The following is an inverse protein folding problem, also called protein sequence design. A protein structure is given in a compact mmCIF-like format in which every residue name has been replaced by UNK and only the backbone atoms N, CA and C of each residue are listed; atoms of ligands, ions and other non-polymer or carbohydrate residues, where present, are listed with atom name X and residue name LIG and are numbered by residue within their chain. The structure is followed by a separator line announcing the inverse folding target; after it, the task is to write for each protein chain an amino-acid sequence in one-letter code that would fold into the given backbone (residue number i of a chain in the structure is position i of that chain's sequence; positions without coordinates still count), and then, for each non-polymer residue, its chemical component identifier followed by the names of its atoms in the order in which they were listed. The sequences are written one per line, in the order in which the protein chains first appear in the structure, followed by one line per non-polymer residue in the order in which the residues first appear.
data_IF_237060620181
#
_entry.id   IF_237060620181
#
_cell.length_a   1.000
_cell.length_b   1.000
_cell.length_c   1.000
_cell.angle_alpha   90.00
_cell.angle_beta   90.00
_cell.angle_gamma   90.00
#
_symmetry.space_group_name_H-M   'P 1'
#
loop_
_entity.id
_entity.type
_entity.pdbx_description
1 polymer ?
#
# COMPACT_ATOMS: atom_id res chain seq x y z
N UNK A 1 -43.77 -69.91 -37.91
CA UNK A 1 -42.79 -68.91 -38.00
C UNK A 1 -43.29 -67.51 -37.54
N UNK A 2 -43.18 -67.22 -36.03
CA UNK A 2 -43.39 -65.73 -35.84
C UNK A 2 -43.74 -65.67 -34.48
N UNK A 3 -43.50 -66.18 -33.56
CA UNK A 3 -42.95 -66.08 -31.80
C UNK A 3 -41.71 -65.63 -31.34
N UNK A 4 -40.38 -65.75 -32.36
CA UNK A 4 -39.08 -64.95 -31.92
C UNK A 4 -39.02 -63.76 -32.21
N UNK A 5 -39.64 -63.12 -32.63
CA UNK A 5 -39.09 -61.68 -33.12
C UNK A 5 -39.84 -60.62 -32.16
N UNK A 6 -40.84 -61.06 -31.86
CA UNK A 6 -41.69 -59.80 -30.42
C UNK A 6 -41.34 -59.84 -29.52
N UNK A 7 -40.14 -61.10 -28.61
CA UNK A 7 -39.74 -60.85 -27.89
C UNK A 7 -38.28 -59.66 -27.71
N UNK A 8 -37.69 -59.69 -28.62
CA UNK A 8 -36.71 -58.88 -28.97
C UNK A 8 -36.71 -57.34 -29.31
N UNK A 9 -38.15 -56.95 -29.81
CA UNK A 9 -38.76 -55.40 -30.43
C UNK A 9 -39.01 -54.89 -29.14
N UNK A 10 -39.41 -55.96 -28.08
CA UNK A 10 -39.89 -54.99 -26.81
C UNK A 10 -38.44 -55.37 -25.85
N UNK A 11 -37.63 -55.66 -26.48
CA UNK A 11 -36.46 -55.32 -25.25
C UNK A 11 -35.97 -54.39 -25.81
N UNK A 12 -35.72 -54.36 -27.31
CA UNK A 12 -34.97 -53.24 -27.65
C UNK A 12 -35.38 -51.57 -27.67
N UNK A 13 -37.40 -51.99 -27.54
CA UNK A 13 -37.85 -50.23 -26.87
C UNK A 13 -37.74 -50.50 -25.58
N UNK A 14 -37.69 -51.09 -24.51
CA UNK A 14 -37.56 -51.22 -23.25
C UNK A 14 -36.07 -50.46 -22.94
N UNK A 15 -34.79 -51.19 -23.55
CA UNK A 15 -33.82 -50.19 -23.77
C UNK A 15 -33.52 -48.68 -24.02
N UNK A 16 -34.00 -48.66 -25.17
CA UNK A 16 -34.41 -47.10 -25.47
C UNK A 16 -34.71 -46.32 -24.87
N UNK A 17 -35.98 -46.72 -23.69
CA UNK A 17 -36.78 -46.34 -22.91
C UNK A 17 -36.03 -46.04 -21.48
N UNK A 18 -35.26 -46.91 -21.50
CA UNK A 18 -34.22 -46.63 -19.88
C UNK A 18 -33.24 -45.71 -20.15
N UNK A 19 -32.86 -46.02 -21.56
CA UNK A 19 -31.44 -44.66 -21.96
C UNK A 19 -31.77 -43.22 -21.62
N UNK A 20 -33.68 -43.26 -22.53
CA UNK A 20 -34.13 -41.71 -22.87
C UNK A 20 -34.16 -40.95 -21.79
N UNK A 21 -34.40 -42.09 -20.84
CA UNK A 21 -35.28 -41.59 -18.90
C UNK A 21 -33.57 -41.58 -18.11
N UNK A 22 -32.66 -42.03 -18.43
CA UNK A 22 -31.22 -42.08 -17.72
C UNK A 22 -30.24 -40.97 -18.55
N UNK A 23 -30.68 -40.09 -19.77
CA UNK A 23 -30.17 -38.70 -19.77
C UNK A 23 -30.54 -37.86 -18.52
N UNK A 24 -28.82 -37.43 -18.05
CA UNK A 24 -28.87 -36.91 -17.16
C UNK A 24 -29.21 -35.42 -17.31
N UNK A 25 -30.62 -35.54 -16.84
CA UNK A 25 -31.31 -33.59 -16.62
C UNK A 25 -30.38 -32.98 -16.06
N UNK A 26 -29.52 -32.75 -17.07
CA UNK A 26 -28.84 -31.36 -16.29
C UNK A 26 -29.90 -30.31 -16.43
N UNK A 27 -30.00 -30.02 -15.19
CA UNK A 27 -31.34 -28.79 -15.18
C UNK A 27 -30.48 -27.62 -15.39
N UNK A 28 -30.50 -27.06 -16.91
CA UNK A 28 -30.24 -26.24 -17.11
C UNK A 28 -31.50 -24.61 -16.42
N UNK A 29 -30.52 -24.47 -15.14
CA UNK A 29 -31.28 -23.23 -14.80
C UNK A 29 -30.80 -23.05 -13.43
N UNK A 30 -29.37 -23.93 -12.85
CA UNK A 30 -28.84 -23.40 -11.59
C UNK A 30 -27.95 -21.57 -12.31
N UNK A 31 -28.62 -20.95 -11.00
CA UNK A 31 -28.16 -19.43 -10.95
C UNK A 31 -26.69 -19.75 -11.38
N UNK A 32 -25.89 -19.01 -12.51
CA UNK A 32 -24.43 -19.08 -12.57
C UNK A 32 -23.70 -18.16 -11.64
N UNK A 33 -23.67 -19.04 -10.55
CA UNK A 33 -23.03 -18.67 -9.43
C UNK A 33 -21.64 -17.66 -9.91
N UNK A 34 -21.03 -16.65 -9.45
CA UNK A 34 -19.35 -16.23 -9.06
C UNK A 34 -18.48 -17.34 -8.61
N UNK A 35 -17.53 -17.76 -9.49
CA UNK A 35 -16.56 -18.78 -8.88
C UNK A 35 -15.66 -18.18 -8.31
N UNK A 36 -15.16 -18.50 -7.36
CA UNK A 36 -13.78 -17.90 -6.50
C UNK A 36 -12.75 -16.45 -6.55
N UNK A 37 -14.17 -15.66 -6.17
CA UNK A 37 -14.10 -14.34 -6.65
C UNK A 37 -12.91 -13.81 -5.75
N UNK A 38 -12.22 -14.20 -4.66
CA UNK A 38 -11.33 -13.76 -3.23
C UNK A 38 -10.49 -12.56 -3.99
N UNK A 39 -9.71 -12.72 -5.21
CA UNK A 39 -8.57 -11.74 -6.13
C UNK A 39 -9.70 -10.74 -6.10
N UNK A 40 -10.97 -10.85 -6.71
CA UNK A 40 -11.95 -10.04 -7.36
C UNK A 40 -13.01 -9.04 -7.12
N UNK A 41 -13.55 -9.82 -5.80
CA UNK A 41 -14.51 -9.89 -4.86
C UNK A 41 -14.50 -8.02 -4.30
N UNK A 42 -15.27 -7.83 -4.68
CA UNK A 42 -15.21 -5.99 -3.91
C UNK A 42 -14.89 -5.17 -5.37
N UNK A 43 -14.24 -5.60 -6.02
CA UNK A 43 -14.04 -4.69 -7.33
C UNK A 43 -14.03 -6.07 -8.38
N UNK A 44 -14.95 -6.12 -8.76
CA UNK A 44 -15.38 -7.46 -9.85
C UNK A 44 -15.40 -6.58 -11.47
N UNK A 45 -14.14 -7.18 -11.96
CA UNK A 45 -13.79 -5.98 -13.51
C UNK A 45 -15.11 -6.46 -13.87
N UNK A 46 -16.45 -6.72 -14.51
CA UNK A 46 -17.32 -6.94 -15.02
C UNK A 46 -18.61 -6.79 -14.43
N UNK A 47 -19.29 -5.95 -14.94
CA UNK A 47 -20.71 -5.94 -14.30
C UNK A 47 -22.18 -6.95 -15.14
N UNK A 48 -21.16 -7.64 -16.56
CA UNK A 48 -22.21 -8.97 -16.71
C UNK A 48 -22.09 -10.30 -16.07
N UNK A 49 -20.79 -10.32 -15.51
CA UNK A 49 -20.82 -11.78 -14.90
C UNK A 49 -21.79 -11.71 -13.25
N UNK A 50 -22.02 -10.19 -12.99
CA UNK A 50 -22.45 -10.44 -11.79
C UNK A 50 -23.63 -9.71 -12.33
N UNK A 51 -24.51 -9.94 -13.33
CA UNK A 51 -25.46 -9.99 -13.96
C UNK A 51 -26.68 -11.17 -14.03
N UNK A 52 -25.41 -12.10 -14.79
CA UNK A 52 -25.45 -13.70 -14.79
C UNK A 52 -25.74 -14.55 -13.63
N UNK A 53 -24.97 -13.80 -12.37
CA UNK A 53 -25.10 -14.22 -11.02
C UNK A 53 -26.17 -13.93 -10.54
N UNK A 54 -26.94 -12.78 -10.69
CA UNK A 54 -28.23 -12.21 -9.91
C UNK A 54 -28.95 -14.01 -9.65
N UNK A 55 -29.91 -13.43 -8.78
CA UNK A 55 -31.09 -14.02 -8.17
C UNK A 55 -32.36 -14.10 -9.01
N UNK A 56 -32.98 -15.36 -9.64
CA UNK A 56 -34.34 -14.73 -10.95
C UNK A 56 -35.26 -13.94 -9.47
N UNK A 57 -35.57 -14.18 -8.27
CA UNK A 57 -36.37 -14.56 -7.29
C UNK A 57 -35.75 -12.86 -6.43
N UNK A 58 -34.53 -12.75 -6.35
CA UNK A 58 -34.39 -11.41 -5.81
C UNK A 58 -33.44 -10.36 -6.46
N UNK A 59 -33.32 -9.59 -7.82
CA UNK A 59 -32.22 -9.12 -8.41
C UNK A 59 -30.90 -8.53 -7.77
N UNK A 60 -31.24 -7.84 -6.28
CA UNK A 60 -30.48 -7.42 -5.36
C UNK A 60 -29.28 -8.37 -4.85
N UNK A 61 -29.77 -9.49 -5.16
CA UNK A 61 -28.78 -10.73 -4.58
C UNK A 61 -28.11 -11.66 -5.65
N UNK A 62 -27.29 -12.32 -5.47
CA UNK A 62 -25.89 -12.58 -6.32
C UNK A 62 -25.76 -14.10 -5.75
N UNK A 63 -25.44 -15.23 -6.19
CA UNK A 63 -25.00 -16.59 -5.87
C UNK A 63 -23.28 -16.73 -6.18
N UNK A 64 -22.85 -17.05 -4.75
CA UNK A 64 -21.44 -17.05 -5.16
C UNK A 64 -20.59 -18.12 -4.55
N UNK A 65 -19.69 -18.79 -4.98
CA UNK A 65 -18.92 -20.11 -4.55
C UNK A 65 -18.08 -19.78 -3.82
N UNK A 66 -17.86 -20.25 -2.36
CA UNK A 66 -17.13 -19.77 -1.75
C UNK A 66 -16.02 -20.49 -1.88
N UNK A 67 -14.65 -20.45 -1.20
CA UNK A 67 -13.52 -21.67 -1.19
C UNK A 67 -13.59 -22.59 -0.57
N UNK A 68 -14.52 -22.90 -0.10
CA UNK A 68 -15.00 -24.04 0.41
C UNK A 68 -15.76 -24.72 -0.44
N UNK A 69 -15.92 -24.45 -1.50
CA UNK A 69 -17.09 -25.14 -2.27
C UNK A 69 -18.60 -24.56 -2.34
N UNK A 70 -18.95 -24.50 -0.88
CA UNK A 70 -20.01 -24.09 -0.53
C UNK A 70 -20.48 -22.82 -1.30
N UNK A 71 -22.13 -22.60 -1.88
CA UNK A 71 -22.86 -21.30 -2.15
C UNK A 71 -24.02 -20.70 -1.57
N UNK A 72 -23.41 -19.52 -1.18
CA UNK A 72 -24.14 -17.89 -0.46
C UNK A 72 -24.52 -17.33 -1.54
N UNK A 73 -25.64 -16.97 -0.95
CA UNK A 73 -26.12 -15.49 -1.22
C UNK A 73 -25.91 -14.44 -0.56
N UNK A 74 -25.35 -12.99 -1.71
CA UNK A 74 -24.49 -12.14 -1.33
C UNK A 74 -25.32 -10.51 -1.93
N UNK A 75 -25.31 -9.41 -1.44
CA UNK A 75 -25.75 -8.30 -1.91
C UNK A 75 -24.91 -8.42 -3.02
N UNK A 76 -25.63 -7.89 -4.24
CA UNK A 76 -24.72 -7.43 -5.74
C UNK A 76 -23.85 -6.19 -5.83
N UNK A 77 -24.05 -5.59 -4.50
CA UNK A 77 -23.20 -4.61 -4.24
C UNK A 77 -21.72 -4.49 -3.65
N UNK A 78 -22.36 -5.57 -2.89
CA UNK A 78 -20.65 -6.11 -2.41
C UNK A 78 -19.81 -6.54 -3.42
N UNK A 79 -20.27 -6.82 -4.21
CA UNK A 79 -18.83 -7.43 -5.48
C UNK A 79 -18.48 -6.70 -6.08
N UNK A 80 -18.73 -5.48 -6.15
CA UNK A 80 -18.10 -4.64 -7.07
C UNK A 80 -18.19 -3.19 -6.29
N UNK A 81 -18.60 -2.66 -5.59
CA UNK A 81 -18.39 -1.43 -4.69
C UNK A 81 -17.78 -1.31 -3.77
N UNK A 82 -17.03 -1.97 -3.82
CA UNK A 82 -16.01 -1.84 -2.07
C UNK A 82 -15.29 -0.45 -2.00
N UNK A 83 -14.57 -0.42 -3.49
CA UNK A 83 -13.92 1.22 -3.55
C UNK A 83 -14.92 2.24 -3.50
N UNK A 84 -15.84 1.95 -2.96
CA UNK A 84 -16.49 3.10 -2.49
C UNK A 84 -17.19 3.66 -1.23
N UNK A 85 -16.58 2.34 0.06
CA UNK A 85 -16.70 1.86 1.18
C UNK A 85 -16.15 3.65 1.35
N UNK A 86 -17.01 3.92 2.26
CA UNK A 86 -16.28 5.67 3.01
C UNK A 86 -16.82 5.34 4.43
N UNK A 87 -17.85 4.45 5.15
CA UNK A 87 -18.27 4.39 6.53
C UNK A 87 -17.59 3.23 7.52
N UNK A 88 -17.57 3.37 8.50
CA UNK A 88 -17.66 1.97 9.25
C UNK A 88 -18.70 0.65 9.01
N UNK A 89 -19.94 1.06 9.19
CA UNK A 89 -20.93 0.02 8.86
C UNK A 89 -20.50 -0.33 7.58
N UNK A 90 -20.42 -0.32 6.33
CA UNK A 90 -20.16 -0.10 4.89
C UNK A 90 -19.11 -1.63 4.81
N UNK A 91 -17.58 -1.15 5.44
CA UNK A 91 -16.88 -1.53 6.14
C UNK A 91 -16.99 -3.02 6.67
N UNK A 92 -17.36 -2.76 7.84
CA UNK A 92 -17.82 -4.21 8.43
C UNK A 92 -18.92 -4.81 7.89
N UNK A 93 -19.58 -4.46 6.89
CA UNK A 93 -20.81 -5.46 6.24
C UNK A 93 -19.88 -6.11 5.15
N UNK A 94 -18.72 -5.25 4.38
CA UNK A 94 -18.15 -5.91 3.23
C UNK A 94 -16.81 -6.98 3.17
N UNK A 95 -16.45 -6.77 4.98
CA UNK A 95 -15.57 -7.79 5.46
C UNK A 95 -16.45 -9.16 5.75
N UNK A 96 -17.54 -8.63 6.31
CA UNK A 96 -18.21 -9.79 7.06
C UNK A 96 -18.62 -10.80 5.24
N UNK A 97 -19.11 -10.27 4.30
CA UNK A 97 -19.15 -10.75 3.49
C UNK A 97 -18.03 -11.45 3.04
N UNK A 98 -16.77 -10.78 2.84
CA UNK A 98 -15.72 -10.95 2.17
C UNK A 98 -15.21 -12.20 2.58
N UNK A 99 -15.02 -12.10 4.16
CA UNK A 99 -14.60 -13.55 5.05
C UNK A 99 -14.90 -14.91 5.12
N UNK A 100 -16.60 -14.50 4.58
CA UNK A 100 -17.55 -16.06 4.18
C UNK A 100 -17.63 -16.20 3.31
N UNK A 101 -16.87 -15.67 2.08
CA UNK A 101 -16.70 -16.10 1.15
C UNK A 101 -15.07 -16.75 0.84
N UNK A 102 -13.82 -15.98 1.46
CA UNK A 102 -12.67 -16.27 1.37
C UNK A 102 -12.05 -16.83 2.41
N UNK A 103 -12.97 -16.93 3.75
CA UNK A 103 -11.73 -17.25 5.09
C UNK A 103 -11.72 -16.06 5.86
N UNK A 104 -11.84 -16.74 7.35
CA UNK A 104 -11.52 -15.47 8.46
C UNK A 104 -10.37 -14.88 8.23
N UNK A 105 -10.11 -13.47 8.94
CA UNK A 105 -9.12 -12.80 8.56
C UNK A 105 -8.59 -12.54 7.23
N UNK A 106 -9.15 -13.15 6.02
CA UNK A 106 -8.77 -12.89 4.91
C UNK A 106 -8.86 -11.40 4.16
N UNK A 107 -8.19 -10.43 3.69
CA UNK A 107 -7.68 -9.40 3.45
C UNK A 107 -7.98 -9.16 1.83
N UNK A 108 -9.04 -8.53 1.15
CA UNK A 108 -8.63 -8.00 -0.85
C UNK A 108 -7.38 -7.60 -0.69
N UNK A 109 -7.12 -7.87 -1.94
CA UNK A 109 -5.80 -7.35 -2.49
C UNK A 109 -5.53 -5.83 -2.66
N UNK A 110 -6.51 -5.69 -2.60
CA UNK A 110 -6.87 -3.62 -2.66
C UNK A 110 -7.38 -3.91 -1.47
N UNK A 111 -7.22 -3.95 -0.70
CA UNK A 111 -7.99 -3.59 0.96
C UNK A 111 -7.33 -2.16 1.53
N UNK A 112 -6.08 -2.09 1.30
CA UNK A 112 -5.59 -0.95 1.68
C UNK A 112 -5.96 0.35 0.62
N UNK A 113 -6.92 0.22 -0.54
CA UNK A 113 -7.36 1.52 -1.25
C UNK A 113 -9.31 1.56 -0.99
N UNK A 114 -9.62 0.87 -0.10
CA UNK A 114 -10.97 1.00 0.12
C UNK A 114 -11.39 2.40 1.43
N UNK A 115 -11.80 3.69 0.56
CA UNK A 115 -11.66 4.73 1.19
C UNK A 115 -11.86 4.99 2.62
N UNK A 116 -12.57 3.77 3.74
CA UNK A 116 -12.73 3.94 4.77
C UNK A 116 -11.55 3.54 5.57
N UNK A 117 -10.68 2.34 5.20
CA UNK A 117 -9.15 1.81 5.51
C UNK A 117 -8.27 3.08 4.91
N UNK A 118 -8.49 3.67 4.41
CA UNK A 118 -7.57 4.72 3.92
C UNK A 118 -7.12 6.03 4.78
N UNK A 119 -8.60 6.32 4.57
CA UNK A 119 -8.67 7.15 5.70
C UNK A 119 -8.47 7.01 7.67
N UNK A 120 -8.46 5.57 8.09
CA UNK A 120 -8.59 4.79 9.21
C UNK A 120 -6.60 4.75 9.22
N UNK A 121 -6.15 4.30 8.35
CA UNK A 121 -4.57 4.22 8.26
C UNK A 121 -3.92 5.87 8.26
N UNK A 122 -4.92 6.66 7.54
CA UNK A 122 -4.12 8.22 7.25
C UNK A 122 -3.95 8.56 8.81
N UNK A 123 -5.40 8.49 9.66
CA UNK A 123 -5.42 8.90 11.04
C UNK A 123 -4.49 8.24 11.73
N UNK A 124 -4.32 7.47 11.72
CA UNK A 124 -3.20 6.32 12.67
C UNK A 124 -2.04 7.25 12.41
N UNK A 125 -1.38 6.84 11.32
CA UNK A 125 -0.13 7.82 10.76
C UNK A 125 0.43 9.52 10.99
N UNK A 126 -1.33 10.32 11.29
CA UNK A 126 -0.94 11.42 11.91
C UNK A 126 -0.97 11.43 13.47
N UNK A 127 -1.68 9.82 14.14
CA UNK A 127 -1.57 9.72 15.15
C UNK A 127 -0.23 9.65 15.88
N UNK A 128 0.78 8.69 14.82
CA UNK A 128 2.16 8.24 15.06
C UNK A 128 3.28 9.52 14.86
N UNK A 129 2.57 10.35 13.88
CA UNK A 129 3.62 11.88 13.83
C UNK A 129 3.80 12.63 14.76
N UNK A 130 3.25 12.23 16.15
CA UNK A 130 2.69 13.34 17.44
C UNK A 130 4.36 12.60 18.05
N UNK A 131 4.72 11.44 17.38
CA UNK A 131 5.99 11.00 17.99
C UNK A 131 7.23 12.15 18.02
N UNK A 132 6.98 12.92 16.92
CA UNK A 132 8.26 13.55 16.86
C UNK A 132 8.49 14.55 17.85
N UNK A 133 6.97 15.35 18.72
CA UNK A 133 7.18 16.12 19.84
C UNK A 133 8.13 15.95 20.81
N UNK A 134 8.20 14.70 20.70
CA UNK A 134 9.21 13.99 22.14
C UNK A 134 10.28 13.51 21.39
N UNK A 135 10.60 13.95 20.66
CA UNK A 135 12.05 13.10 19.54
C UNK A 135 12.94 13.54 20.68
N UNK A 136 13.92 12.66 20.78
CA UNK A 136 15.48 12.61 21.39
C UNK A 136 16.58 12.86 20.41
N UNK A 137 16.56 13.15 19.28
CA UNK A 137 17.05 13.51 18.17
C UNK A 137 16.76 15.26 17.60
N UNK A 138 15.86 15.47 17.59
CA UNK A 138 15.30 16.84 17.28
C UNK A 138 15.45 17.54 19.08
N UNK A 139 16.79 18.38 18.95
CA UNK A 139 16.78 19.16 19.97
C UNK A 139 15.86 20.33 20.34
N UNK A 140 15.30 21.07 19.37
CA UNK A 140 14.67 22.23 19.56
C UNK A 140 12.96 21.81 19.47
N UNK A 141 12.30 22.66 19.86
CA UNK A 141 11.02 22.43 19.68
C UNK A 141 10.45 22.55 18.60
N UNK A 142 10.74 23.91 18.20
CA UNK A 142 10.31 24.44 16.41
C UNK A 142 10.91 22.98 15.81
N UNK A 143 12.00 22.88 15.62
CA UNK A 143 12.45 21.36 14.46
C UNK A 143 11.23 20.28 15.16
N UNK A 144 11.06 19.85 16.36
CA UNK A 144 10.46 19.06 16.86
C UNK A 144 8.84 19.05 16.16
N UNK A 145 8.00 20.38 16.03
CA UNK A 145 6.90 20.97 15.48
C UNK A 145 6.71 20.95 14.02
N UNK A 146 8.10 21.49 13.33
CA UNK A 146 8.06 21.25 12.01
C UNK A 146 7.80 20.03 11.45
N UNK A 147 8.83 18.74 12.31
CA UNK A 147 8.88 17.40 11.98
C UNK A 147 7.44 16.96 11.78
N UNK A 148 6.63 17.03 13.05
CA UNK A 148 5.01 16.34 13.07
C UNK A 148 4.42 17.08 11.91
N UNK A 149 4.67 18.60 11.45
CA UNK A 149 3.94 18.96 10.41
C UNK A 149 4.28 18.21 9.02
N UNK A 150 5.80 18.13 9.02
CA UNK A 150 6.23 17.70 7.68
C UNK A 150 5.52 16.21 7.40
N UNK A 151 5.67 15.53 8.73
CA UNK A 151 5.24 13.82 9.15
C UNK A 151 3.53 13.79 8.72
N UNK A 152 2.93 15.07 8.95
CA UNK A 152 1.30 14.38 9.04
C UNK A 152 0.89 15.14 7.60
N UNK A 153 1.78 15.75 7.11
CA UNK A 153 1.73 16.06 5.81
C UNK A 153 1.78 15.01 4.85
N UNK A 154 2.92 14.37 4.92
CA UNK A 154 3.34 12.87 4.16
C UNK A 154 2.20 11.88 3.96
N UNK A 155 1.61 11.88 5.45
CA UNK A 155 0.09 11.12 6.02
C UNK A 155 -0.70 11.76 5.02
N UNK A 156 -1.49 12.65 4.91
CA UNK A 156 -2.11 13.32 4.26
C UNK A 156 -1.91 13.13 2.29
N UNK A 157 -0.57 13.11 2.14
CA UNK A 157 -0.17 13.33 0.64
C UNK A 157 -0.05 11.54 0.56
N UNK A 158 0.04 10.99 1.17
CA UNK A 158 -0.01 9.05 1.42
C UNK A 158 -1.82 9.00 0.73
N UNK A 159 -2.32 9.40 1.99
CA UNK A 159 -4.12 8.75 1.47
C UNK A 159 -4.39 9.54 0.22
N UNK A 160 -4.25 10.88 -0.08
CA UNK A 160 -4.53 11.60 -1.28
C UNK A 160 -4.13 10.76 -2.61
N UNK A 161 -2.65 10.03 -2.29
CA UNK A 161 -2.01 9.30 -3.34
C UNK A 161 -3.00 8.07 -3.85
N UNK A 162 -3.28 7.77 -2.42
CA UNK A 162 -4.07 6.03 -2.93
C UNK A 162 -5.48 6.54 -3.15
N UNK A 163 -6.43 7.66 -2.70
CA UNK A 163 -7.49 7.64 -3.45
C UNK A 163 -7.71 8.40 -3.95
N UNK A 164 -6.89 8.61 -4.94
CA UNK A 164 -6.68 9.08 -6.90
C UNK A 164 -6.61 7.96 -7.44
N UNK A 165 -5.70 6.84 -7.02
CA UNK A 165 -5.51 5.89 -7.72
C UNK A 165 -5.95 4.96 -6.88
N UNK A 166 -7.43 4.07 -6.69
CA UNK A 166 -7.41 3.41 -5.50
C UNK A 166 -7.40 1.77 -6.23
N UNK A 167 -6.94 1.44 -7.30
CA UNK A 167 -7.43 0.67 -8.17
C UNK A 167 -5.81 -0.40 -8.95
N UNK A 168 -5.15 0.98 -9.24
CA UNK A 168 -3.65 0.71 -9.90
C UNK A 168 -2.37 1.30 -9.24
N UNK A 169 -2.61 0.81 -7.94
CA UNK A 169 -1.34 1.12 -6.44
C UNK A 169 -0.29 -0.14 -7.75
N UNK A 170 0.98 0.70 -7.72
CA UNK A 170 1.97 -0.18 -8.15
C UNK A 170 2.49 -1.03 -7.09
N UNK A 171 3.17 -2.31 -7.44
CA UNK A 171 4.47 -2.89 -6.19
C UNK A 171 4.63 -1.86 -5.39
N UNK A 172 5.05 -2.03 -4.02
CA UNK A 172 5.64 -0.98 -3.38
C UNK A 172 7.50 -1.00 -3.21
N UNK A 173 7.96 -0.03 -3.32
CA UNK A 173 9.53 -0.75 -2.92
C UNK A 173 9.72 -0.66 -1.52
N UNK A 174 10.00 -1.82 -1.32
CA UNK A 174 10.75 -2.04 -0.13
C UNK A 174 11.95 -1.02 0.12
N UNK A 175 11.71 -0.59 1.88
CA UNK A 175 12.38 0.51 2.53
C UNK A 175 14.19 0.23 2.32
N UNK A 176 14.12 -1.29 2.54
CA UNK A 176 15.84 -1.30 2.25
C UNK A 176 16.64 -0.79 3.62
N UNK A 177 15.77 -0.54 4.93
CA UNK A 177 16.22 0.15 6.39
C UNK A 177 17.80 -0.68 6.34
N UNK A 178 18.94 -0.50 6.88
CA UNK A 178 19.24 1.23 6.89
C UNK A 178 19.33 2.19 5.87
N UNK A 179 19.35 1.69 4.48
CA UNK A 179 20.12 2.14 3.48
C UNK A 179 19.05 2.87 2.73
N UNK A 180 18.17 3.40 3.33
CA UNK A 180 16.99 4.19 2.58
C UNK A 180 17.32 5.57 2.76
N UNK A 181 17.74 6.20 1.38
CA UNK A 181 18.49 7.59 0.82
C UNK A 181 19.95 7.41 0.17
N UNK A 182 20.24 5.50 0.18
CA UNK A 182 21.51 5.35 -0.80
C UNK A 182 21.57 4.51 -1.64
N UNK A 183 20.34 4.11 -1.65
CA UNK A 183 19.90 2.42 -2.30
C UNK A 183 20.37 2.98 -4.04
N UNK A 184 20.97 1.91 -4.02
CA UNK A 184 21.75 1.66 -5.67
C UNK A 184 20.32 1.43 -6.31
N UNK A 185 19.95 2.48 -6.53
CA UNK A 185 18.43 2.09 -7.63
C UNK A 185 18.63 3.49 -8.80
N UNK A 186 18.67 2.91 -10.14
CA UNK A 186 18.46 3.57 -11.28
C UNK A 186 17.01 4.79 -11.01
N UNK A 187 17.11 5.73 -11.56
CA UNK A 187 15.94 7.13 -11.65
C UNK A 187 14.85 6.63 -12.43
N UNK A 188 15.23 5.56 -13.68
CA UNK A 188 14.38 5.17 -14.40
C UNK A 188 13.62 3.41 -13.67
N UNK A 189 14.50 2.99 -12.76
CA UNK A 189 13.79 2.05 -12.08
C UNK A 189 12.63 2.48 -11.31
N UNK A 190 12.90 3.75 -10.80
CA UNK A 190 11.65 3.85 -9.93
C UNK A 190 10.75 4.09 -10.47
N UNK A 191 10.66 4.58 -11.65
CA UNK A 191 9.03 4.57 -12.59
C UNK A 191 8.14 3.52 -12.35
N UNK A 192 8.79 2.01 -11.84
CA UNK A 192 7.61 0.91 -11.62
C UNK A 192 7.00 0.81 -10.25
N UNK A 193 7.39 2.37 -9.26
CA UNK A 193 7.33 2.38 -7.62
C UNK A 193 6.51 3.84 -8.32
N UNK A 194 6.34 4.17 -8.91
CA UNK A 194 5.40 5.32 -8.77
C UNK A 194 3.75 5.36 -8.69
N UNK A 195 3.48 6.47 -8.08
CA UNK A 195 1.67 6.34 -7.97
C UNK A 195 1.16 6.93 -8.70
N UNK A 196 1.59 7.85 -9.84
CA UNK A 196 1.13 8.29 -11.15
C UNK A 196 1.98 8.60 -11.94
N UNK A 197 1.96 9.13 -13.21
CA UNK A 197 3.06 9.41 -13.83
C UNK A 197 3.69 10.20 -13.75
N UNK A 198 2.97 11.53 -13.19
CA UNK A 198 3.82 13.46 -13.09
C UNK A 198 3.66 13.30 -11.70
N UNK A 199 3.63 12.94 -10.32
CA UNK A 199 3.88 13.14 -8.72
C UNK A 199 4.79 13.22 -8.59
N UNK A 200 5.98 12.78 -9.06
CA UNK A 200 7.31 12.64 -7.88
C UNK A 200 7.38 12.17 -6.57
N UNK A 201 6.39 11.31 -6.67
CA UNK A 201 6.24 10.09 -5.37
C UNK A 201 6.36 8.77 -6.09
N UNK A 202 6.72 8.21 -4.98
CA UNK A 202 6.42 6.57 -5.38
C UNK A 202 5.90 6.16 -4.09
N UNK A 203 5.46 4.75 -4.23
CA UNK A 203 5.03 3.99 -3.04
C UNK A 203 5.94 3.24 -2.51
N UNK A 204 6.48 3.30 -1.28
CA UNK A 204 7.47 2.35 -0.33
C UNK A 204 6.28 2.18 0.93
N UNK A 205 7.14 1.04 0.88
CA UNK A 205 6.54 -0.26 2.33
C UNK A 205 7.90 0.19 2.94
N UNK A 206 7.13 0.38 4.16
CA UNK A 206 8.45 1.03 5.02
C UNK A 206 8.63 0.16 6.28
N UNK A 207 9.66 0.04 7.27
CA UNK A 207 9.92 -1.06 8.06
C UNK A 207 8.87 -2.06 9.07
N UNK A 208 8.11 -1.38 9.26
CA UNK A 208 6.86 -2.00 9.90
C UNK A 208 5.64 -2.10 8.92
N UNK A 209 5.73 -2.53 7.55
CA UNK A 209 4.69 -2.96 6.62
C UNK A 209 3.74 -2.20 6.20
N UNK A 210 3.69 -0.65 6.39
CA UNK A 210 2.39 0.01 6.38
C UNK A 210 3.02 0.71 4.76
N UNK A 211 2.54 1.68 4.55
CA UNK A 211 2.96 2.10 3.12
C UNK A 211 2.98 3.79 3.15
N UNK A 212 3.53 4.48 2.26
CA UNK A 212 3.74 5.74 2.49
C UNK A 212 4.15 6.44 0.48
N UNK A 213 3.43 7.43 0.25
CA UNK A 213 3.65 8.34 -0.68
C UNK A 213 5.09 8.94 -0.34
N UNK A 214 5.86 8.60 -1.10
CA UNK A 214 7.44 9.90 -0.47
C UNK A 214 8.21 10.10 -1.81
N UNK A 215 8.58 11.25 -1.73
CA UNK A 215 9.38 12.19 -3.09
C UNK A 215 10.57 10.71 -3.76
N UNK A 216 10.42 10.54 -4.66
CA UNK A 216 11.46 9.69 -5.32
C UNK A 216 13.02 10.08 -5.37
N UNK A 217 13.31 11.07 -4.67
CA UNK A 217 14.73 11.61 -4.52
C UNK A 217 14.78 10.83 -3.46
N UNK A 218 14.10 11.26 -2.07
CA UNK A 218 14.43 10.59 -1.30
C UNK A 218 14.75 8.93 -0.74
N UNK A 219 14.43 7.75 -1.91
CA UNK A 219 15.39 6.55 -1.41
C UNK A 219 16.43 6.95 -2.03
N UNK A 220 17.60 7.76 -2.97
CA UNK A 220 18.52 7.25 -3.43
C UNK A 220 19.60 8.51 -3.50
N UNK A 221 18.64 9.63 -3.09
CA UNK A 221 19.98 11.19 -3.77
C UNK A 221 20.53 11.90 -2.14
N UNK A 222 20.21 10.96 -1.29
CA UNK A 222 20.54 11.67 0.75
C UNK A 222 22.21 12.60 -0.06
N UNK A 223 23.22 11.99 -0.64
CA UNK A 223 24.39 12.51 -1.11
C UNK A 223 24.22 13.64 -2.02
N UNK A 224 23.22 14.13 -2.34
CA UNK A 224 22.96 15.35 -3.38
C UNK A 224 22.48 16.63 -2.62
N UNK A 225 22.19 16.57 -1.01
CA UNK A 225 21.76 17.11 0.22
C UNK A 225 22.46 18.45 -0.03
N UNK A 226 22.37 19.66 -0.50
CA UNK A 226 23.21 20.64 0.01
C UNK A 226 22.76 21.87 0.54
N UNK A 227 21.44 21.80 1.38
CA UNK A 227 21.06 22.42 2.75
C UNK A 227 20.27 21.76 3.93
N UNK A 228 20.25 22.91 4.51
CA UNK A 228 19.66 22.01 5.77
C UNK A 228 18.29 21.64 5.57
N UNK A 229 17.29 22.39 4.98
CA UNK A 229 16.11 22.01 4.53
C UNK A 229 15.78 20.47 4.12
N UNK A 230 16.73 20.17 2.96
CA UNK A 230 17.31 18.89 2.39
C UNK A 230 17.86 17.51 3.09
N UNK A 231 18.22 18.46 4.01
CA UNK A 231 18.87 17.50 4.92
C UNK A 231 17.70 17.10 6.18
N UNK A 232 17.12 18.25 6.87
CA UNK A 232 15.79 17.75 7.94
C UNK A 232 14.65 17.21 6.68
N UNK A 233 14.45 17.38 5.73
CA UNK A 233 13.47 16.64 4.92
C UNK A 233 13.82 14.89 4.50
N UNK A 234 15.22 14.76 4.14
CA UNK A 234 15.60 13.28 4.39
C UNK A 234 15.51 12.53 6.27
N UNK A 235 15.56 13.57 6.66
CA UNK A 235 16.00 12.71 8.15
C UNK A 235 14.38 12.53 8.35
N UNK A 236 13.42 13.54 8.09
CA UNK A 236 11.58 13.08 8.71
C UNK A 236 11.35 11.72 7.74
N UNK A 237 11.52 11.82 6.30
CA UNK A 237 11.36 10.59 5.71
C UNK A 237 11.83 9.20 5.82
N UNK A 238 12.74 9.70 5.95
CA UNK A 238 13.96 8.30 6.59
C UNK A 238 13.39 7.85 8.13
N UNK A 239 12.96 8.60 8.63
CA UNK A 239 12.37 8.80 10.91
C UNK A 239 11.29 7.83 10.34
N UNK A 240 10.30 8.22 9.43
CA UNK A 240 8.78 7.79 8.81
C UNK A 240 8.67 6.02 8.59
N UNK A 241 10.10 6.18 7.88
CA UNK A 241 10.10 4.79 6.60
C UNK A 241 10.73 3.96 7.61
N UNK A 242 12.18 4.20 8.34
CA UNK A 242 12.74 3.39 9.18
C UNK A 242 12.88 3.33 10.47
N UNK A 243 11.44 4.16 10.99
CA UNK A 243 12.04 4.54 12.53
C UNK A 243 13.26 5.69 12.83
N UNK A 244 12.23 6.31 14.05
CA UNK A 244 13.30 7.48 14.39
C UNK A 244 14.73 6.87 14.82
N UNK A 245 15.55 7.43 14.13
CA UNK A 245 17.19 7.49 14.56
C UNK A 245 17.96 8.24 13.54
N UNK A 246 18.93 8.52 13.57
CA UNK A 246 20.39 9.25 12.91
C UNK A 246 20.22 8.23 11.88
N UNK A 247 20.03 8.60 10.49
CA UNK A 247 20.58 7.43 9.50
C UNK A 247 21.63 6.89 9.24
N UNK A 248 22.51 6.11 9.07
CA UNK A 248 23.60 5.44 9.27
C UNK A 248 24.66 6.39 8.27
N UNK A 249 23.85 6.95 7.00
CA UNK A 249 25.45 7.50 5.67
C UNK A 249 24.68 9.40 6.24
N UNK A 250 23.88 9.73 6.92
CA UNK A 250 24.25 10.90 7.54
C UNK A 250 25.36 11.47 7.48
N UNK A 251 26.51 11.13 7.94
CA UNK A 251 27.79 11.22 8.28
C UNK A 251 28.73 11.52 7.11
N UNK A 252 28.48 11.17 6.09
CA UNK A 252 29.04 10.86 5.04
C UNK A 252 28.29 11.84 3.40
N UNK A 253 27.30 12.71 4.35
CA UNK A 253 26.32 13.43 3.51
C UNK A 253 27.37 14.90 3.31
N UNK A 254 27.94 15.29 1.85
CA UNK A 254 29.04 15.88 1.49
C UNK A 254 28.48 17.57 2.07
N UNK A 255 27.20 17.91 2.11
CA UNK A 255 26.76 19.72 2.43
C UNK A 255 27.35 18.58 4.37
N UNK A 256 27.24 18.13 5.36
CA UNK A 256 27.27 18.24 6.42
C UNK A 256 28.82 17.92 6.81
N UNK A 257 29.74 17.26 5.57
CA UNK A 257 31.34 17.51 5.14
C UNK A 257 31.89 18.88 5.43
N UNK A 258 30.80 19.41 4.87
CA UNK A 258 31.36 20.97 4.62
C UNK A 258 31.39 21.77 5.55
N UNK A 259 29.49 21.88 5.73
CA UNK A 259 29.76 22.73 7.20
C UNK A 259 30.15 22.22 8.12
N UNK A 260 30.56 20.88 8.59
CA UNK A 260 30.84 20.59 9.99
C UNK A 260 32.71 21.55 10.07
N UNK A 261 33.26 21.66 11.28
CA UNK A 261 34.09 22.12 12.06
C UNK A 261 35.08 22.04 11.12
N UNK A 262 35.46 20.65 10.87
CA UNK A 262 36.82 19.99 9.90
C UNK A 262 36.92 20.17 8.01
N UNK A 263 35.35 19.91 7.95
CA UNK A 263 35.29 20.22 6.54
C UNK A 263 35.52 22.04 6.30
N UNK A 264 34.88 22.98 7.28
CA UNK A 264 35.22 23.99 7.52
C UNK A 264 36.52 24.85 7.24
N UNK A 265 37.07 24.27 8.07
CA UNK A 265 38.76 24.24 8.17
C UNK A 265 39.05 24.11 6.70
N UNK A 266 39.11 22.64 6.46
CA UNK A 266 39.84 22.09 5.14
C UNK A 266 39.35 22.94 4.02
N UNK A 267 38.40 23.56 4.27
CA UNK A 267 37.98 24.53 2.57
C UNK A 267 37.99 26.48 3.39
N UNK A 268 38.87 26.48 4.23
CA UNK A 268 38.97 28.01 4.94
C UNK A 268 39.98 28.61 4.07
N UNK A 269 39.65 29.71 3.90
CA UNK A 269 40.52 30.26 3.10
C UNK A 269 42.19 30.65 3.84
N UNK A 270 43.23 29.60 4.00
CA UNK A 270 44.78 30.12 4.46
C UNK A 270 45.20 30.88 4.37
N UNK A 271 44.72 32.26 3.76
CA UNK A 271 45.73 33.36 3.83
C UNK A 271 45.00 34.54 5.24
N UNK A 272 43.74 34.24 5.18
CA UNK A 272 42.39 34.66 6.71
C UNK A 272 42.76 33.70 7.79
N UNK A 273 43.15 34.64 8.18
CA UNK A 273 44.09 34.40 9.52
C UNK A 273 42.49 34.23 10.91
N UNK A 274 41.42 35.14 10.30
CA UNK A 274 40.15 34.30 11.26
C UNK A 274 39.82 33.26 10.15
N UNK A 275 39.76 33.27 9.73
CA UNK A 275 38.71 31.75 8.53
C UNK A 275 38.29 30.61 9.43
N UNK A 276 39.29 30.21 9.99
CA UNK A 276 39.51 29.26 10.81
C UNK A 276 38.52 29.99 11.93
N UNK A 277 38.87 31.09 12.78
CA UNK A 277 37.63 31.20 14.12
C UNK A 277 36.25 30.98 13.49
N UNK A 278 36.14 31.70 12.53
CA UNK A 278 34.70 32.20 12.17
C UNK A 278 34.02 30.55 11.82
N UNK A 279 34.96 29.59 11.39
CA UNK A 279 34.04 28.26 11.42
C UNK A 279 34.26 27.83 12.90
N UNK A 280 34.55 27.64 14.28
CA UNK A 280 34.30 27.43 14.94
C UNK A 280 32.99 28.10 15.48
N UNK A 281 32.76 29.90 15.34
CA UNK A 281 31.79 30.49 15.55
C UNK A 281 30.88 30.05 15.10
N UNK A 282 30.86 29.45 13.47
CA UNK A 282 29.53 29.18 13.44
C UNK A 282 29.22 27.82 13.26
N UNK A 283 30.22 27.08 14.25
CA UNK A 283 29.71 25.61 14.45
C UNK A 283 28.94 25.48 15.46
N UNK A 284 28.84 27.03 16.39
CA UNK A 284 27.79 27.17 18.03
C UNK A 284 26.28 27.54 17.32
N UNK A 285 26.12 28.14 16.31
CA UNK A 285 24.91 28.37 15.92
C UNK A 285 23.82 27.79 14.95
N UNK A 286 24.24 26.43 14.65
CA UNK A 286 23.86 25.39 13.78
C UNK A 286 22.36 24.58 14.13
N UNK A 287 21.57 24.18 13.07
CA UNK A 287 20.42 23.36 13.64
C UNK A 287 20.91 22.22 14.40
N UNK A 288 21.88 21.24 13.62
CA UNK A 288 22.63 20.26 14.20
C UNK A 288 23.92 20.49 15.39
N UNK A 289 23.88 21.78 16.38
CA UNK A 289 25.03 21.17 17.22
C UNK A 289 25.15 20.62 17.95
N UNK A 290 24.23 19.48 17.87
CA UNK A 290 24.81 17.66 18.06
C UNK A 290 24.85 16.81 16.96
N UNK A 291 25.38 17.61 15.55
CA UNK A 291 24.63 16.47 14.30
C UNK A 291 25.53 15.14 14.55
N UNK A 292 26.77 15.41 15.04
CA UNK A 292 27.26 13.97 15.57
C UNK A 292 28.00 13.55 16.95
N UNK A 293 27.09 14.52 18.39
CA UNK A 293 28.17 14.35 19.25
C UNK A 293 28.28 12.42 19.79
N UNK A 294 29.07 12.07 19.55
CA UNK A 294 29.88 10.70 19.63
C UNK A 294 28.83 9.47 20.98
N UNK A 295 28.86 8.38 20.27
CA UNK A 295 28.28 7.17 20.97
C UNK A 295 29.13 7.05 22.25
N UNK A 296 28.42 7.05 23.42
CA UNK A 296 29.44 6.10 24.36
C UNK A 296 28.28 5.20 25.05
#
# INVERSE_FOLDING_TARGET
MFEKSRSILIQVILIFFVFLYSAPIQTQNSPNALNAPCKEFGNYPTLEEIKKAKLKNDPSKILVKTVRGDYIEVLATDAYDAIKISDEKGFHNFMKTYESICGKETKPPFYYSIPFVVELEAQKCVGESKRFKKSSILKSEFWRSKAEQLSTSICYDTRNAILNNPLTLPEPLDSKCPDFGILSLKKEDLNKFKLNSDSGKIWVRTANGKFLAVRNDQPTEAFKISDDEGLFYHYVNFAMVCGERVPPHFDVIPYLEIESVEGCIRHADKSNLRSEAECYEKANDSFFSDKFKKKK
#
